data_IF_599446472140
#
_entry.id   IF_599446472140
#
_cell.length_a   1.000
_cell.length_b   1.000
_cell.length_c   1.000
_cell.angle_alpha   90.00
_cell.angle_beta   90.00
_cell.angle_gamma   90.00
#
_symmetry.space_group_name_H-M   'P 1'
#
loop_
_entity.id
_entity.type
_entity.pdbx_description
1 polymer ?
#
# COMPACT_ATOMS: atom_id res chain seq x y z
N UNK A 1 28.64 51.69 42.83
CA UNK A 1 27.88 51.67 44.24
C UNK A 1 26.75 51.18 43.91
N UNK A 2 26.66 49.63 44.78
CA UNK A 2 25.46 49.21 45.09
C UNK A 2 24.20 49.70 44.33
N UNK A 3 23.42 47.65 44.01
CA UNK A 3 22.27 47.62 43.93
C UNK A 3 21.60 48.10 44.80
N UNK A 4 19.70 48.24 45.07
CA UNK A 4 19.28 46.43 44.92
C UNK A 4 17.59 46.68 44.51
N UNK A 5 18.04 45.06 44.94
CA UNK A 5 15.75 44.47 44.28
C UNK A 5 15.02 44.67 45.56
N UNK A 6 13.83 44.45 45.18
CA UNK A 6 12.87 44.04 46.16
C UNK A 6 11.43 43.22 45.57
N UNK A 7 11.37 41.83 45.58
CA UNK A 7 9.97 41.28 46.64
C UNK A 7 9.01 42.11 46.82
N UNK A 8 7.52 41.71 46.28
CA UNK A 8 7.10 40.62 46.67
C UNK A 8 5.55 40.38 46.50
N UNK A 9 4.43 39.76 46.34
CA UNK A 9 3.55 39.51 47.33
C UNK A 9 2.38 38.55 46.37
N UNK A 10 1.93 37.62 47.42
CA UNK A 10 1.04 36.48 47.18
C UNK A 10 -0.13 37.38 47.63
N UNK A 11 -1.48 36.22 47.14
CA UNK A 11 -2.40 36.27 48.05
C UNK A 11 -3.33 34.95 47.85
N UNK A 12 -3.40 34.35 49.41
CA UNK A 12 -4.23 33.01 49.60
C UNK A 12 -5.36 33.54 50.36
N UNK A 13 -6.34 33.43 50.81
CA UNK A 13 -6.98 33.26 52.06
C UNK A 13 -9.03 32.52 51.17
N UNK A 14 -9.54 31.79 52.01
CA UNK A 14 -10.13 31.23 52.84
C UNK A 14 -10.30 29.90 53.41
N UNK A 15 -9.74 29.08 54.24
CA UNK A 15 -10.20 28.24 54.81
C UNK A 15 -11.70 28.18 55.52
N UNK A 16 -12.49 26.75 55.57
CA UNK A 16 -13.36 26.44 57.11
C UNK A 16 -12.80 24.94 57.42
N UNK A 17 -13.08 25.08 58.69
CA UNK A 17 -13.00 24.17 60.14
C UNK A 17 -14.33 23.82 60.02
N UNK A 18 -14.50 23.10 60.97
CA UNK A 18 -13.97 21.36 61.26
C UNK A 18 -15.30 20.57 62.33
N UNK A 19 -14.72 19.75 62.51
CA UNK A 19 -14.80 19.00 63.83
C UNK A 19 -14.59 17.43 64.24
N UNK A 20 -13.89 17.08 64.94
CA UNK A 20 -13.15 16.13 65.74
C UNK A 20 -14.03 14.78 66.22
N UNK A 21 -13.20 13.60 66.41
CA UNK A 21 -13.43 12.56 67.24
C UNK A 21 -13.52 11.26 66.56
N UNK A 22 -12.84 9.76 66.12
CA UNK A 22 -12.08 9.07 67.69
C UNK A 22 -12.08 7.99 67.44
N UNK A 23 -11.69 6.80 66.86
CA UNK A 23 -11.40 5.55 67.49
C UNK A 23 -10.13 4.83 66.75
N UNK A 24 -9.45 3.96 67.50
CA UNK A 24 -8.28 2.98 67.09
C UNK A 24 -8.50 1.98 66.10
N UNK A 25 -8.01 1.28 65.03
CA UNK A 25 -7.49 0.45 65.13
C UNK A 25 -6.41 -0.33 63.83
N UNK A 26 -5.04 -0.67 64.26
CA UNK A 26 -4.31 -0.84 62.93
C UNK A 26 -4.95 -2.07 62.33
N UNK A 27 -3.97 -2.57 60.95
CA UNK A 27 -4.33 -3.69 60.32
C UNK A 27 -2.99 -3.36 58.82
N UNK A 28 -1.96 -3.95 59.04
CA UNK A 28 -0.89 -4.48 58.37
C UNK A 28 -1.24 -4.59 56.54
N UNK A 29 0.19 -3.54 55.93
CA UNK A 29 0.31 -3.42 54.78
C UNK A 29 0.96 -4.73 54.12
N UNK A 30 0.61 -5.27 53.42
CA UNK A 30 0.51 -6.65 52.44
C UNK A 30 2.09 -6.00 51.34
N UNK A 31 2.82 -6.19 51.61
CA UNK A 31 4.23 -6.14 50.40
C UNK A 31 4.03 -7.23 49.19
N UNK A 32 3.42 -7.02 48.53
CA UNK A 32 3.18 -7.87 47.30
C UNK A 32 4.38 -7.90 46.25
N UNK A 33 5.78 -8.34 46.74
CA UNK A 33 6.37 -9.12 45.63
C UNK A 33 5.95 -9.46 44.54
N UNK A 34 6.48 -9.05 43.20
CA UNK A 34 6.56 -9.79 42.20
C UNK A 34 7.13 -11.65 42.28
N UNK A 35 6.38 -12.15 42.15
CA UNK A 35 7.09 -13.89 41.36
C UNK A 35 7.10 -13.65 39.43
N UNK A 36 7.81 -14.93 39.45
CA UNK A 36 8.23 -14.94 38.09
C UNK A 36 7.13 -15.35 37.50
N UNK A 37 6.01 -15.47 37.27
CA UNK A 37 5.40 -17.02 36.15
C UNK A 37 5.57 -16.36 35.13
N UNK A 38 6.30 -17.90 34.92
CA UNK A 38 6.28 -18.37 33.41
C UNK A 38 5.13 -18.94 33.11
N UNK A 39 4.67 -18.44 31.92
CA UNK A 39 3.03 -18.65 31.77
C UNK A 39 2.62 -17.96 30.85
N UNK A 40 2.07 -18.56 30.06
CA UNK A 40 1.47 -17.46 28.37
C UNK A 40 0.79 -16.11 28.82
N UNK A 41 1.23 -15.04 28.23
CA UNK A 41 0.51 -13.68 28.96
C UNK A 41 -0.54 -13.95 27.95
N UNK A 42 -1.77 -13.89 28.82
CA UNK A 42 -3.48 -13.85 28.03
C UNK A 42 -3.09 -12.59 28.22
N UNK A 43 -4.26 -11.88 27.00
CA UNK A 43 -3.84 -10.18 27.15
C UNK A 43 -5.49 -10.13 28.06
N UNK A 44 -5.31 -9.24 29.67
CA UNK A 44 -6.48 -9.13 30.31
C UNK A 44 -7.20 -8.10 29.91
N UNK A 45 -7.35 -7.40 28.59
CA UNK A 45 -8.39 -7.02 27.90
C UNK A 45 -8.85 -7.75 26.73
N UNK A 46 -10.15 -8.17 27.92
CA UNK A 46 -11.50 -8.96 27.31
C UNK A 46 -11.95 -8.71 25.41
N UNK A 47 -11.00 -8.03 24.79
CA UNK A 47 -10.96 -7.54 23.21
C UNK A 47 -9.75 -8.31 22.87
N UNK A 48 -10.49 -9.02 22.20
CA UNK A 48 -8.81 -10.37 21.24
C UNK A 48 -8.81 -9.98 19.90
N UNK A 49 -7.79 -10.42 19.23
CA UNK A 49 -7.33 -9.48 18.30
C UNK A 49 -8.42 -9.92 17.11
N UNK A 50 -9.19 -11.15 17.48
CA UNK A 50 -10.79 -11.15 16.73
C UNK A 50 -11.90 -10.35 16.52
N UNK A 51 -11.66 -9.57 17.45
CA UNK A 51 -12.93 -8.04 18.14
C UNK A 51 -12.15 -6.79 17.20
N UNK A 52 -11.22 -6.89 17.07
CA UNK A 52 -10.59 -5.66 16.00
C UNK A 52 -11.02 -5.88 14.33
N UNK A 53 -11.51 -4.61 14.01
CA UNK A 53 -11.60 -4.74 12.83
C UNK A 53 -10.66 -4.85 11.78
N UNK A 54 -10.22 -6.11 10.61
CA UNK A 54 -9.28 -6.22 9.69
C UNK A 54 -9.06 -5.03 9.13
N UNK A 55 -10.29 -3.70 8.18
CA UNK A 55 -9.51 -2.65 7.73
C UNK A 55 -8.89 -1.71 8.87
N UNK A 56 -8.52 -2.11 10.50
CA UNK A 56 -7.86 -1.12 11.17
C UNK A 56 -6.87 -0.19 10.56
N UNK A 57 -5.87 -1.23 9.98
CA UNK A 57 -4.58 -0.75 9.58
C UNK A 57 -4.63 -0.70 7.74
N UNK A 58 -6.16 -0.54 7.33
CA UNK A 58 -6.19 0.23 6.01
C UNK A 58 -4.93 1.17 5.47
N UNK A 59 -4.99 2.23 6.54
CA UNK A 59 -4.57 3.60 6.41
C UNK A 59 -2.99 3.64 7.49
N UNK A 60 -3.07 2.51 7.83
CA UNK A 60 -1.36 2.81 8.44
C UNK A 60 0.25 2.95 7.54
N UNK A 61 0.35 4.04 7.48
CA UNK A 61 1.42 4.41 7.11
C UNK A 61 2.80 4.26 7.61
N UNK A 62 3.52 4.04 6.84
CA UNK A 62 5.37 3.00 7.08
C UNK A 62 5.93 4.17 6.64
N UNK A 63 7.38 4.59 7.09
CA UNK A 63 8.25 5.46 6.85
C UNK A 63 8.81 5.13 5.15
N UNK A 64 8.45 5.93 4.68
CA UNK A 64 8.95 5.69 3.28
C UNK A 64 10.61 5.15 3.13
N UNK A 65 11.51 5.85 4.35
CA UNK A 65 12.78 5.69 4.33
C UNK A 65 12.88 4.21 4.53
N UNK A 66 12.14 3.52 5.20
CA UNK A 66 12.02 1.93 5.94
C UNK A 66 12.12 1.14 4.19
N UNK A 67 10.50 1.30 3.61
CA UNK A 67 10.78 0.84 2.29
C UNK A 67 12.24 1.03 1.50
N UNK A 68 12.57 2.59 1.26
CA UNK A 68 13.73 2.71 0.45
C UNK A 68 14.82 1.88 1.06
N UNK A 69 14.99 1.61 1.95
CA UNK A 69 16.29 0.88 2.58
C UNK A 69 16.61 -0.55 1.87
N UNK A 70 15.06 -1.08 2.52
CA UNK A 70 14.25 -2.45 2.22
C UNK A 70 14.61 -3.00 0.86
N UNK A 71 13.76 -2.21 -0.53
CA UNK A 71 13.77 -2.18 -1.47
C UNK A 71 15.51 -1.89 -2.24
N UNK A 72 16.65 -0.90 -1.66
CA UNK A 72 17.89 -0.93 -2.14
C UNK A 72 18.65 -2.21 -1.85
N UNK A 73 18.47 -3.23 -0.69
CA UNK A 73 18.90 -3.76 -0.53
C UNK A 73 18.75 -5.15 -1.37
N UNK A 74 17.24 -5.20 -1.44
CA UNK A 74 16.75 -6.44 -2.46
C UNK A 74 17.68 -6.10 -3.84
N UNK A 75 17.52 -5.15 -4.68
CA UNK A 75 18.29 -4.44 -5.77
C UNK A 75 19.70 -4.90 -5.79
N UNK A 76 20.29 -5.17 -4.89
CA UNK A 76 21.92 -4.94 -4.29
C UNK A 76 21.83 -6.19 -4.31
N UNK A 77 20.88 -7.62 -3.38
CA UNK A 77 21.04 -8.96 -3.78
C UNK A 77 20.94 -9.55 -4.64
N UNK A 78 20.13 -8.99 -5.63
CA UNK A 78 19.37 -9.02 -6.73
C UNK A 78 20.43 -9.20 -7.86
N UNK A 79 21.47 -7.90 -8.28
CA UNK A 79 22.37 -7.50 -8.65
C UNK A 79 23.84 -8.21 -8.44
N UNK A 80 23.97 -9.06 -7.38
CA UNK A 80 24.88 -9.96 -7.06
C UNK A 80 24.93 -11.48 -7.59
N UNK A 81 24.26 -11.29 -8.01
CA UNK A 81 23.51 -12.98 -8.38
C UNK A 81 23.09 -13.15 -9.82
N UNK A 82 23.27 -12.33 -10.52
CA UNK A 82 22.89 -11.75 -11.96
C UNK A 82 23.76 -10.94 -12.65
N UNK A 83 24.44 -11.11 -13.65
CA UNK A 83 25.77 -10.82 -14.67
C UNK A 83 24.93 -9.38 -15.68
N UNK A 84 23.89 -9.69 -16.10
CA UNK A 84 23.32 -8.65 -17.06
C UNK A 84 22.05 -7.57 -16.38
N UNK A 85 21.57 -6.88 -17.29
CA UNK A 85 20.84 -5.58 -16.53
C UNK A 85 19.24 -6.02 -17.16
N UNK A 86 18.86 -7.25 -18.42
CA UNK A 86 17.50 -7.18 -18.69
C UNK A 86 17.35 -8.77 -17.19
N UNK A 87 18.23 -9.50 -17.37
CA UNK A 87 18.26 -10.34 -15.87
C UNK A 87 17.45 -9.87 -14.65
N UNK A 88 18.48 -9.12 -14.69
CA UNK A 88 18.05 -8.26 -13.18
C UNK A 88 16.76 -7.68 -12.93
N UNK A 89 16.15 -6.50 -14.37
CA UNK A 89 14.76 -6.46 -14.50
C UNK A 89 13.91 -7.69 -14.22
N UNK A 90 14.01 -8.41 -15.07
CA UNK A 90 13.49 -9.97 -15.00
C UNK A 90 12.93 -10.72 -13.75
N UNK A 91 13.99 -10.43 -13.21
CA UNK A 91 14.37 -11.02 -11.17
C UNK A 91 13.80 -10.13 -10.67
N UNK A 92 13.88 -8.65 -10.52
CA UNK A 92 12.65 -8.26 -10.14
C UNK A 92 11.27 -7.75 -10.18
N UNK A 93 11.21 -8.07 -11.67
CA UNK A 93 9.35 -8.30 -12.00
C UNK A 93 9.04 -9.67 -11.62
N UNK A 94 10.20 -10.58 -11.29
CA UNK A 94 9.57 -11.91 -10.45
C UNK A 94 8.99 -11.22 -9.00
N UNK A 95 10.10 -10.99 -8.47
CA UNK A 95 9.92 -10.66 -7.15
C UNK A 95 8.90 -9.85 -6.86
N UNK A 96 7.61 -8.92 -7.81
CA UNK A 96 7.18 -8.05 -7.77
C UNK A 96 5.37 -8.42 -8.25
N UNK A 97 5.80 -9.54 -8.97
CA UNK A 97 4.61 -10.48 -9.41
C UNK A 97 3.85 -11.11 -8.03
N UNK A 98 4.31 -12.03 -7.24
CA UNK A 98 3.27 -12.44 -5.91
C UNK A 98 3.01 -11.27 -5.57
N UNK A 99 2.89 -10.22 -4.92
CA UNK A 99 3.07 -8.90 -5.13
C UNK A 99 1.53 -8.32 -5.53
N UNK A 100 1.44 -8.68 -6.45
CA UNK A 100 -0.06 -8.10 -7.51
C UNK A 100 -0.91 -9.22 -6.84
N UNK A 101 -0.24 -10.68 -7.36
CA UNK A 101 -1.79 -11.49 -6.41
C UNK A 101 -2.56 -11.24 -5.27
N UNK A 102 -1.78 -10.80 -4.39
CA UNK A 102 -2.08 -10.47 -3.13
C UNK A 102 -2.89 -9.39 -2.80
N UNK A 103 -2.01 -8.43 -3.65
CA UNK A 103 -2.74 -6.91 -3.21
C UNK A 103 -4.01 -6.47 -3.99
N UNK A 104 -4.28 -7.11 -5.24
CA UNK A 104 -5.63 -7.69 -6.14
C UNK A 104 -6.73 -8.33 -4.89
N UNK A 105 -6.52 -9.53 -3.95
CA UNK A 105 -7.24 -10.10 -3.08
C UNK A 105 -7.48 -8.61 -2.53
N UNK A 106 -6.43 -8.22 -1.91
CA UNK A 106 -6.95 -7.20 -0.76
C UNK A 106 -8.30 -6.10 -1.21
N UNK A 107 -7.65 -5.51 -2.49
CA UNK A 107 -8.48 -4.56 -3.13
C UNK A 107 -9.75 -5.03 -3.61
N UNK A 108 -10.49 -6.08 -3.73
CA UNK A 108 -11.85 -6.65 -3.93
C UNK A 108 -11.96 -6.82 -2.83
N UNK A 109 -11.71 -7.73 -1.72
CA UNK A 109 -11.95 -7.73 -0.16
C UNK A 109 -12.22 -6.20 0.34
N UNK A 110 -11.72 -5.35 0.28
CA UNK A 110 -12.02 -3.87 0.60
C UNK A 110 -12.59 -3.26 -0.18
N UNK A 111 -12.63 -3.37 -1.36
CA UNK A 111 -14.03 -2.79 -2.09
C UNK A 111 -15.70 -3.39 -1.78
N UNK A 112 -15.14 -4.79 -1.13
CA UNK A 112 -16.80 -5.36 -0.84
C UNK A 112 -16.70 -4.41 0.61
N UNK A 113 -15.82 -4.43 1.33
CA UNK A 113 -16.50 -3.91 2.78
C UNK A 113 -16.74 -2.22 2.84
N UNK A 114 -16.14 -1.38 1.63
CA UNK A 114 -16.90 0.02 1.43
C UNK A 114 -18.43 -0.05 1.27
N UNK A 115 -18.75 -0.86 0.37
CA UNK A 115 -20.67 -0.97 0.38
C UNK A 115 -21.10 -1.43 1.24
N UNK A 116 -21.02 -1.98 2.23
CA UNK A 116 -21.45 -2.28 3.63
C UNK A 116 -21.99 -1.29 4.66
N UNK A 117 -21.80 0.20 4.00
CA UNK A 117 -22.08 1.08 5.00
C UNK A 117 -23.61 0.98 3.97
N UNK A 118 -24.03 0.31 3.59
CA UNK A 118 -25.61 0.22 3.19
C UNK A 118 -26.22 -1.39 2.79
N UNK A 119 -26.84 -1.58 4.01
CA UNK A 119 -27.79 -2.40 4.36
C UNK A 119 -27.74 -3.77 3.15
N UNK A 120 -27.91 -4.58 4.27
CA UNK A 120 -28.18 -6.18 3.63
C UNK A 120 -29.68 -6.26 2.79
N UNK A 121 -29.75 -6.18 1.19
CA UNK A 121 -30.77 -6.36 0.58
C UNK A 121 -30.80 -7.09 -0.46
N UNK A 122 -30.76 -8.76 -0.52
CA UNK A 122 -30.99 -9.38 -1.73
C UNK A 122 -32.17 -9.00 -2.53
N UNK A 123 -32.07 -7.92 -3.63
CA UNK A 123 -32.60 -8.09 -4.37
C UNK A 123 -31.91 -8.19 -6.16
N UNK A 124 -32.49 -9.00 -7.01
CA UNK A 124 -32.09 -8.94 -8.35
C UNK A 124 -32.62 -7.04 -8.97
N UNK A 125 -31.67 -6.79 -8.80
CA UNK A 125 -31.24 -5.29 -9.88
C UNK A 125 -30.01 -5.05 -10.35
N UNK A 126 -29.34 -4.91 -11.78
CA UNK A 126 -27.87 -4.84 -12.36
C UNK A 126 -27.07 -3.62 -11.45
N UNK A 127 -27.72 -2.69 -10.25
CA UNK A 127 -26.58 -2.03 -9.87
C UNK A 127 -26.47 -2.41 -8.11
N UNK A 128 -25.57 -3.84 -8.09
CA UNK A 128 -25.17 -3.99 -6.89
C UNK A 128 -23.64 -4.12 -6.35
N UNK A 129 -23.54 -2.67 -5.91
CA UNK A 129 -21.72 -2.90 -5.60
C UNK A 129 -20.91 -3.45 -5.06
N UNK A 130 -21.02 -4.92 -5.58
CA UNK A 130 -19.82 -6.22 -5.44
C UNK A 130 -18.68 -5.64 -6.16
N UNK A 131 -18.03 -6.31 -5.59
CA UNK A 131 -16.10 -6.02 -6.55
C UNK A 131 -16.14 -6.93 -7.03
N UNK A 132 -17.02 -6.53 -8.25
CA UNK A 132 -16.40 -7.30 -9.63
C UNK A 132 -15.65 -6.94 -10.19
N UNK A 133 -14.89 -8.07 -9.97
CA UNK A 133 -13.60 -8.98 -10.64
C UNK A 133 -13.57 -7.80 -12.20
N UNK A 134 -12.85 -7.45 -12.59
CA UNK A 134 -12.50 -6.80 -13.76
C UNK A 134 -13.02 -8.23 -14.73
N UNK A 135 -13.98 -7.69 -15.79
CA UNK A 135 -13.94 -8.60 -17.23
C UNK A 135 -13.90 -7.86 -18.64
N UNK A 136 -13.13 -7.18 -18.63
CA UNK A 136 -12.72 -6.25 -19.60
C UNK A 136 -11.57 -5.34 -19.41
N UNK A 137 -11.12 -5.28 -20.22
CA UNK A 137 -9.43 -4.45 -20.18
C UNK A 137 -9.55 -3.18 -19.75
N UNK A 138 -10.46 -2.47 -20.17
CA UNK A 138 -10.91 -0.98 -19.92
C UNK A 138 -10.69 -0.82 -18.19
N UNK A 139 -11.30 -1.67 -17.90
CA UNK A 139 -11.70 -1.45 -15.83
C UNK A 139 -10.79 -2.37 -15.68
N UNK A 140 -9.94 -3.43 -15.77
CA UNK A 140 -8.74 -3.47 -15.30
C UNK A 140 -7.74 -2.83 -14.96
N UNK A 141 -7.56 -1.75 -16.08
CA UNK A 141 -6.14 -0.68 -16.53
C UNK A 141 -6.85 0.39 -15.61
N UNK A 142 -8.27 1.03 -15.33
CA UNK A 142 -8.73 1.49 -14.28
C UNK A 142 -8.16 1.39 -13.03
N UNK A 143 -8.56 0.29 -12.67
CA UNK A 143 -8.38 -0.82 -11.54
C UNK A 143 -6.59 -0.86 -10.52
N UNK A 144 -5.94 -0.64 -12.03
CA UNK A 144 -4.63 -0.69 -11.91
C UNK A 144 -4.24 1.05 -11.72
N UNK A 145 -4.39 1.72 -12.71
CA UNK A 145 -4.20 3.47 -12.59
C UNK A 145 -4.70 3.88 -11.71
N UNK A 146 -5.85 3.80 -10.93
CA UNK A 146 -6.13 4.19 -9.85
C UNK A 146 -6.18 3.52 -8.20
N UNK A 147 -7.22 2.62 -8.27
CA UNK A 147 -7.04 2.23 -6.63
C UNK A 147 -5.53 1.40 -6.34
N UNK A 148 -4.79 0.50 -7.42
CA UNK A 148 -3.79 -0.22 -6.98
C UNK A 148 -2.82 0.89 -6.66
N UNK A 149 -2.40 1.61 -7.96
CA UNK A 149 -1.64 3.27 -7.47
C UNK A 149 -2.03 3.53 -6.35
N UNK A 150 -3.27 4.36 -5.97
CA UNK A 150 -3.11 4.75 -4.39
C UNK A 150 -3.23 3.71 -3.02
N UNK A 151 -2.68 2.40 -3.51
CA UNK A 151 -2.68 1.91 -1.97
C UNK A 151 -0.85 1.47 -2.36
N UNK A 152 -0.42 1.88 -3.53
CA UNK A 152 1.48 1.68 -3.11
C UNK A 152 1.46 2.80 -3.11
N UNK A 153 1.35 3.87 -3.30
CA UNK A 153 1.87 5.52 -3.74
C UNK A 153 1.31 6.06 -3.43
N UNK A 154 -0.14 6.57 -2.31
CA UNK A 154 -0.98 7.49 -1.96
C UNK A 154 -1.45 8.00 -3.27
N UNK A 155 -1.42 8.02 -4.34
CA UNK A 155 -1.59 8.85 -5.61
C UNK A 155 -1.92 7.94 -6.52
N UNK A 156 -3.17 8.54 -7.83
CA UNK A 156 -3.13 7.70 -8.84
C UNK A 156 -1.66 7.49 -9.74
N UNK A 157 -1.87 7.06 -11.15
CA UNK A 157 -1.29 7.09 -11.99
C UNK A 157 -1.50 8.40 -12.65
N UNK A 158 -0.27 8.59 -13.63
CA UNK A 158 -0.28 9.81 -14.54
C UNK A 158 -0.99 9.90 -15.50
N UNK A 159 -1.04 8.94 -16.25
CA UNK A 159 -2.15 8.78 -17.48
C UNK A 159 -2.26 6.86 -17.81
N UNK A 160 -2.96 6.99 -19.02
CA UNK A 160 -3.02 5.33 -19.38
C UNK A 160 -3.24 5.86 -21.10
N UNK A 161 -2.70 4.99 -21.41
CA UNK A 161 -2.98 5.60 -22.75
C UNK A 161 -2.91 3.91 -23.82
N UNK A 162 -3.79 4.33 -25.12
CA UNK A 162 -3.87 2.38 -25.44
C UNK A 162 -2.48 3.16 -26.82
N UNK A 163 -1.63 1.90 -27.13
CA UNK A 163 -0.77 2.10 -27.85
C UNK A 163 -1.78 2.04 -29.37
N UNK A 164 -1.33 3.35 -30.01
CA UNK A 164 -1.26 4.30 -31.55
C UNK A 164 -0.72 3.34 -32.66
N UNK A 165 0.43 2.27 -32.35
CA UNK A 165 0.83 1.59 -32.78
C UNK A 165 0.41 0.32 -33.86
N UNK A 166 -0.32 0.54 -34.83
CA UNK A 166 -0.71 -0.27 -35.51
C UNK A 166 -0.47 -1.62 -35.64
N UNK A 167 1.23 -2.06 -35.53
CA UNK A 167 1.86 -3.25 -35.14
C UNK A 167 1.38 -3.79 -33.82
N UNK A 168 1.30 -2.90 -32.94
CA UNK A 168 0.87 -3.01 -31.23
C UNK A 168 -0.05 -3.07 -31.11
N UNK A 169 -1.85 -3.68 -31.29
CA UNK A 169 -2.68 -3.36 -30.72
C UNK A 169 -3.22 -3.84 -29.15
N UNK A 170 -2.22 -5.17 -29.14
CA UNK A 170 -2.66 -5.31 -27.82
C UNK A 170 -1.54 -4.91 -26.70
N UNK A 171 -1.07 -3.44 -26.61
CA UNK A 171 -0.12 -2.69 -25.93
C UNK A 171 -0.85 -1.50 -25.47
N UNK A 172 -0.96 -1.56 -24.32
CA UNK A 172 -1.16 -0.70 -23.24
C UNK A 172 -0.15 -0.11 -21.96
N UNK A 173 -0.37 1.31 -21.92
CA UNK A 173 0.85 2.26 -21.40
C UNK A 173 0.37 2.99 -19.88
N UNK A 174 0.62 2.82 -19.00
CA UNK A 174 0.96 3.37 -17.89
C UNK A 174 1.26 4.30 -17.70
N UNK A 175 1.78 5.64 -17.06
CA UNK A 175 2.64 6.71 -17.17
C UNK A 175 2.83 6.82 -15.58
N UNK A 176 3.98 6.78 -15.29
CA UNK A 176 4.19 7.64 -14.16
C UNK A 176 5.56 8.43 -13.87
N UNK A 177 5.03 9.87 -13.95
CA UNK A 177 5.71 10.98 -13.98
C UNK A 177 6.99 11.23 -12.70
N UNK A 178 6.77 10.56 -11.43
CA UNK A 178 7.71 10.16 -10.58
C UNK A 178 7.61 9.21 -9.32
N UNK A 179 8.28 8.04 -10.08
CA UNK A 179 7.58 6.72 -9.37
C UNK A 179 8.87 6.63 -8.43
N UNK A 180 8.15 6.32 -7.37
CA UNK A 180 8.57 6.45 -5.50
C UNK A 180 10.32 5.55 -5.69
N UNK A 181 9.80 4.49 -6.45
CA UNK A 181 10.85 3.04 -6.89
C UNK A 181 12.35 3.86 -7.36
N UNK A 182 12.13 4.81 -8.27
CA UNK A 182 13.00 5.55 -8.69
C UNK A 182 13.58 6.93 -8.20
N UNK A 183 13.42 7.43 -6.73
CA UNK A 183 13.08 8.37 -5.65
C UNK A 183 14.16 7.87 -4.57
N UNK A 184 14.37 6.95 -4.53
CA UNK A 184 15.08 5.97 -3.45
C UNK A 184 16.37 5.56 -3.36
N UNK A 185 16.93 5.24 -4.82
CA UNK A 185 17.87 4.52 -5.61
C UNK A 185 19.14 5.34 -5.95
N UNK A 186 19.80 5.49 -5.37
CA UNK A 186 21.14 5.60 -6.32
C UNK A 186 21.71 4.81 -6.99
N UNK A 187 21.06 4.99 -8.06
CA UNK A 187 21.74 3.81 -9.23
C UNK A 187 22.90 4.36 -9.43
N UNK A 188 23.90 3.65 -9.71
CA UNK A 188 25.27 3.89 -10.07
C UNK A 188 25.48 4.73 -11.41
N UNK A 189 26.35 5.48 -11.60
CA UNK A 189 26.56 6.07 -12.95
C UNK A 189 26.49 4.97 -14.53
N UNK A 190 27.15 4.06 -13.65
CA UNK A 190 27.63 3.08 -15.06
C UNK A 190 26.50 2.25 -15.04
N UNK A 191 25.20 2.30 -14.70
CA UNK A 191 24.00 1.68 -14.17
C UNK A 191 22.91 2.49 -14.55
N UNK A 192 22.78 3.56 -15.48
CA UNK A 192 21.92 4.74 -15.40
C UNK A 192 20.54 4.14 -16.37
N UNK A 193 20.82 2.93 -16.98
CA UNK A 193 20.06 2.39 -17.52
C UNK A 193 19.30 1.61 -17.21
N UNK A 194 19.19 0.78 -15.95
CA UNK A 194 18.27 -0.29 -14.93
C UNK A 194 17.42 0.28 -14.37
N UNK A 195 16.01 0.51 -15.31
CA UNK A 195 15.07 0.45 -14.48
C UNK A 195 14.17 -0.27 -13.69
N UNK A 196 14.46 -0.14 -12.02
CA UNK A 196 13.93 -0.45 -10.99
C UNK A 196 12.61 -0.76 -11.09
N UNK A 197 11.64 -0.13 -11.15
CA UNK A 197 10.30 -0.11 -11.82
C UNK A 197 10.26 -1.32 -12.18
N UNK A 198 10.88 -2.27 -13.14
CA UNK A 198 10.76 -3.90 -13.08
C UNK A 198 10.03 -4.18 -11.90
N UNK A 199 10.25 -3.79 -10.82
CA UNK A 199 9.89 -4.37 -10.08
C UNK A 199 8.27 -3.96 -9.72
N UNK A 200 7.54 -3.21 -10.46
CA UNK A 200 5.92 -2.69 -9.67
C UNK A 200 5.41 -2.66 -10.93
N UNK A 201 6.23 -3.12 -12.33
CA UNK A 201 5.89 -3.92 -13.66
C UNK A 201 5.35 -5.40 -13.23
N UNK A 202 6.12 -6.01 -12.05
CA UNK A 202 5.94 -6.77 -12.01
C UNK A 202 4.23 -7.73 -11.06
N UNK A 203 4.13 -6.24 -10.23
CA UNK A 203 3.13 -6.18 -9.28
C UNK A 203 2.32 -5.99 -10.91
N UNK A 204 2.00 -4.89 -11.63
CA UNK A 204 0.84 -5.21 -12.52
C UNK A 204 0.42 -6.42 -13.38
N UNK A 205 2.04 -7.31 -13.19
CA UNK A 205 1.61 -8.34 -14.43
C UNK A 205 0.85 -9.12 -13.11
N UNK A 206 1.41 -9.24 -11.95
CA UNK A 206 0.75 -10.71 -11.18
C UNK A 206 -0.78 -10.16 -11.04
N UNK A 207 -1.40 -8.52 -11.45
CA UNK A 207 -2.80 -8.27 -11.03
C UNK A 207 -3.53 -8.65 -11.99
N UNK A 208 -2.57 -8.09 -13.38
CA UNK A 208 -3.39 -8.76 -14.70
C UNK A 208 -3.47 -10.34 -14.47
N UNK A 209 -2.55 -11.46 -14.54
CA UNK A 209 -2.74 -12.77 -14.43
C UNK A 209 -3.98 -12.86 -12.82
N UNK A 210 -3.77 -12.31 -12.07
CA UNK A 210 -4.42 -12.66 -10.99
C UNK A 210 -6.06 -12.55 -10.96
N UNK A 211 -6.39 -11.35 -12.54
CA UNK A 211 -8.09 -11.01 -12.51
C UNK A 211 -7.71 -11.80 -14.38
N UNK A 212 -7.46 -12.96 -14.65
CA UNK A 212 -7.11 -13.64 -15.68
C UNK A 212 -6.88 -13.06 -17.24
N UNK A 213 -6.08 -11.92 -16.96
CA UNK A 213 -5.63 -11.15 -18.35
C UNK A 213 -4.39 -11.70 -18.33
N UNK A 214 -4.01 -12.61 -18.90
CA UNK A 214 -2.76 -12.71 -19.04
C UNK A 214 -1.82 -11.66 -19.45
N UNK A 215 -0.93 -11.12 -19.17
CA UNK A 215 0.24 -9.91 -19.77
C UNK A 215 1.47 -9.80 -19.26
N UNK A 216 2.30 -9.39 -20.48
CA UNK A 216 3.44 -9.10 -20.37
C UNK A 216 3.52 -7.77 -19.81
N UNK A 217 4.39 -7.15 -18.87
CA UNK A 217 4.72 -5.86 -18.06
C UNK A 217 5.98 -5.81 -18.42
N UNK A 218 6.44 -4.28 -19.23
CA UNK A 218 7.63 -4.37 -18.71
C UNK A 218 7.84 -2.66 -18.94
N UNK A 219 9.28 -2.10 -17.69
CA UNK A 219 9.01 -0.27 -17.33
C UNK A 219 10.29 -0.55 -18.22
N UNK A 220 9.85 1.19 -19.09
CA UNK A 220 10.79 2.13 -20.15
C UNK A 220 11.20 3.02 -19.38
N UNK A 221 11.90 3.89 -18.55
CA UNK A 221 12.96 5.06 -18.61
C UNK A 221 11.92 5.86 -20.09
N UNK A 222 11.56 6.84 -20.05
CA UNK A 222 10.89 7.90 -20.75
C UNK A 222 11.02 8.83 -20.25
N UNK A 223 12.20 9.66 -19.55
CA UNK A 223 12.72 11.04 -18.80
C UNK A 223 12.11 12.18 -20.48
N UNK A 224 11.97 13.55 -19.31
CA UNK A 224 11.50 14.51 -20.55
C UNK A 224 11.92 15.20 -19.33
N UNK A 225 12.05 16.69 -19.99
CA UNK A 225 13.14 18.01 -19.38
C UNK A 225 11.99 18.47 -18.04
N UNK A 226 10.82 18.11 -18.15
CA UNK A 226 9.85 18.13 -16.98
C UNK A 226 9.96 17.29 -16.27
N UNK A 227 9.88 15.86 -16.26
CA UNK A 227 9.75 14.65 -15.37
C UNK A 227 11.53 13.78 -15.86
N UNK A 228 12.14 13.80 -15.48
CA UNK A 228 13.76 13.03 -15.76
C UNK A 228 13.47 11.96 -15.45
N UNK A 229 13.06 11.49 -14.62
CA UNK A 229 12.38 9.80 -13.71
C UNK A 229 11.65 9.60 -14.33
N UNK A 230 10.57 9.47 -15.62
CA UNK A 230 9.46 9.68 -16.05
C UNK A 230 9.47 7.96 -16.51
N UNK A 231 8.90 7.05 -16.21
CA UNK A 231 8.67 6.07 -16.11
C UNK A 231 7.07 5.18 -17.37
N UNK A 232 7.43 4.97 -18.11
CA UNK A 232 5.93 4.02 -18.93
C UNK A 232 5.95 2.67 -18.39
N UNK A 233 5.17 1.88 -18.00
CA UNK A 233 5.32 0.57 -17.90
C UNK A 233 3.80 0.28 -19.34
N UNK A 234 4.34 -0.64 -20.22
CA UNK A 234 4.00 -1.32 -21.47
C UNK A 234 3.15 -2.57 -21.07
N UNK A 235 2.08 -2.69 -21.09
CA UNK A 235 1.27 -3.74 -20.32
C UNK A 235 0.26 -4.79 -21.69
N UNK A 236 1.35 -5.62 -22.31
CA UNK A 236 0.92 -6.44 -24.01
C UNK A 236 0.53 -7.63 -23.34
N UNK A 237 -1.19 -7.68 -23.47
CA UNK A 237 -1.77 -8.75 -23.36
C UNK A 237 -1.71 -10.05 -24.58
N UNK A 238 -2.00 -11.00 -23.70
CA UNK A 238 -1.73 -11.70 -24.60
C UNK A 238 -3.09 -12.15 -25.98
N UNK A 239 -2.87 -12.96 -27.05
CA UNK A 239 -3.63 -12.80 -27.90
C UNK A 239 -5.17 -13.49 -27.56
N UNK A 240 -5.07 -14.66 -26.69
CA UNK A 240 -6.00 -15.01 -26.02
C UNK A 240 -7.17 -14.33 -25.43
N UNK A 241 -6.56 -13.39 -24.50
CA UNK A 241 -7.30 -12.02 -24.09
C UNK A 241 -7.67 -10.97 -24.97
N UNK A 242 -7.17 -10.62 -25.88
CA UNK A 242 -7.53 -9.61 -27.44
C UNK A 242 -8.77 -10.56 -28.16
N UNK A 243 -8.74 -11.46 -27.96
CA UNK A 243 -9.90 -12.15 -28.95
C UNK A 243 -11.21 -12.70 -28.07
N UNK A 244 -10.80 -12.60 -26.53
CA UNK A 244 -12.05 -12.58 -25.76
C UNK A 244 -12.81 -11.09 -25.70
N UNK A 245 -11.76 -10.74 -25.23
CA UNK A 245 -12.07 -8.77 -25.47
C UNK A 245 -12.94 -8.36 -26.69
N UNK A 246 -12.60 -9.08 -27.96
CA UNK A 246 -13.30 -8.58 -29.01
C UNK A 246 -14.83 -9.40 -28.88
N UNK A 247 -15.02 -10.80 -28.55
CA UNK A 247 -16.05 -11.47 -28.52
C UNK A 247 -16.95 -10.92 -27.28
N UNK A 248 -16.52 -9.94 -26.42
CA UNK A 248 -17.34 -9.77 -25.75
C UNK A 248 -18.20 -7.99 -25.86
N UNK A 249 -17.07 -7.37 -26.55
CA UNK A 249 -17.34 -6.45 -27.69
C UNK A 249 -18.46 -6.61 -29.01
N UNK A 250 -18.17 -7.99 -29.12
CA UNK A 250 -19.62 -8.16 -30.43
C UNK A 250 -20.69 -8.19 -29.87
N UNK A 251 -20.78 -9.19 -28.26
CA UNK A 251 -22.14 -9.66 -27.70
C UNK A 251 -22.61 -8.31 -26.72
N UNK A 252 -22.07 -7.14 -26.92
CA UNK A 252 -22.46 -5.93 -26.47
C UNK A 252 -22.37 -6.15 -24.87
N UNK A 253 -21.25 -6.99 -24.41
CA UNK A 253 -21.56 -7.29 -22.51
C UNK A 253 -20.64 -5.75 -22.21
N UNK A 254 -20.88 -4.68 -21.83
CA UNK A 254 -20.43 -3.83 -21.48
C UNK A 254 -19.50 -3.93 -20.03
#
# INVERSE_FOLDING_TARGET
>A
MASPTKHTHASSISTVMGNNFGDSQEKLRSRNTPQPSTGLRLPSTKKTIYDRNLNRTRNSELSKASFAYLFSEMVVYAQRRVTGIQDLERRLNEQGYPLGLRLLDLLLYRSLSGSSSGGLTSSSSSSGTQPIRPLRILPLLHLIHGPLWRLLFSRPADALEHSVSPATPNEYMITDNDPLVNTYISVPREMNMLNCAAYVAGIIEGVCDGCGFEAKVSAHNQGSEMWPSRTVFLVRFGESVMEREKMLERAGVK
#
